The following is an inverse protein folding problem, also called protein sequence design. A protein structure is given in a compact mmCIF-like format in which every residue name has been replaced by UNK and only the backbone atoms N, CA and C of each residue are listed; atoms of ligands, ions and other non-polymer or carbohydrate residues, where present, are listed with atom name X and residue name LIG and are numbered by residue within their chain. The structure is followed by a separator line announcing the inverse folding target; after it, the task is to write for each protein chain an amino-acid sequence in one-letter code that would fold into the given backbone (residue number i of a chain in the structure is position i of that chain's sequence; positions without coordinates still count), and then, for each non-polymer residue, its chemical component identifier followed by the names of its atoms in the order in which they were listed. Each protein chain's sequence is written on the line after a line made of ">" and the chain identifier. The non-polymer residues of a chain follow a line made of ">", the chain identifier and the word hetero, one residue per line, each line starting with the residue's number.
data_IF_823757464452
#
_entry.id   IF_823757464452
#
_cell.length_a   1.000
_cell.length_b   1.000
_cell.length_c   1.000
_cell.angle_alpha   90.00
_cell.angle_beta   90.00
_cell.angle_gamma   90.00
#
_symmetry.space_group_name_H-M   'P 1'
#
loop_
_entity.id
_entity.type
_entity.pdbx_description
1 polymer ?
#
# COMPACT_ATOMS: atom_id res chain seq x y z
N UNK A 1 -39.05 -79.51 2.27
CA UNK A 1 -39.42 -78.27 2.97
C UNK A 1 -38.63 -77.39 3.07
N UNK A 2 -38.41 -76.36 2.57
CA UNK A 2 -37.72 -75.18 2.82
C UNK A 2 -37.42 -74.13 3.84
N UNK A 3 -36.20 -74.40 4.07
CA UNK A 3 -36.02 -73.42 5.05
C UNK A 3 -35.81 -72.05 4.55
N UNK A 4 -36.96 -71.72 5.10
CA UNK A 4 -36.70 -69.88 5.08
C UNK A 4 -35.54 -69.04 5.71
N UNK A 5 -34.59 -68.48 5.14
CA UNK A 5 -33.85 -67.49 6.10
C UNK A 5 -34.74 -66.62 6.72
N UNK A 6 -34.52 -66.30 8.10
CA UNK A 6 -34.70 -64.88 8.47
C UNK A 6 -33.69 -64.11 8.81
N UNK A 7 -33.79 -63.17 7.91
CA UNK A 7 -33.07 -62.10 8.30
C UNK A 7 -33.60 -60.88 9.67
N UNK A 8 -33.01 -60.84 10.44
CA UNK A 8 -32.83 -60.29 11.57
C UNK A 8 -32.77 -58.50 10.97
N UNK A 9 -33.12 -57.82 11.04
CA UNK A 9 -33.06 -56.40 10.70
C UNK A 9 -32.97 -56.20 12.17
N UNK A 10 -31.28 -55.52 12.33
CA UNK A 10 -31.06 -54.26 13.41
C UNK A 10 -31.33 -53.00 12.88
N UNK A 11 -32.17 -52.13 13.42
CA UNK A 11 -32.19 -51.18 12.94
C UNK A 11 -31.63 -50.19 14.27
N UNK A 12 -30.44 -49.70 13.81
CA UNK A 12 -29.83 -49.16 14.81
C UNK A 12 -30.20 -47.60 15.07
N UNK A 13 -31.06 -47.35 15.90
CA UNK A 13 -31.92 -45.94 16.21
C UNK A 13 -30.41 -45.35 16.49
N UNK A 14 -29.70 -44.80 16.13
CA UNK A 14 -28.61 -43.48 16.32
C UNK A 14 -29.96 -42.74 16.86
N UNK A 15 -29.50 -42.68 17.80
CA UNK A 15 -30.33 -41.06 18.86
C UNK A 15 -29.26 -39.71 18.43
N UNK A 16 -29.72 -39.40 17.10
CA UNK A 16 -29.39 -37.90 17.02
C UNK A 16 -29.45 -37.19 18.50
N UNK A 17 -28.74 -36.60 18.76
CA UNK A 17 -28.80 -36.01 19.96
C UNK A 17 -29.33 -34.75 19.84
N UNK A 18 -29.77 -33.63 19.76
CA UNK A 18 -30.47 -32.20 19.16
C UNK A 18 -29.22 -31.39 19.01
N UNK A 19 -29.15 -31.18 17.86
CA UNK A 19 -27.92 -30.26 17.72
C UNK A 19 -28.77 -28.61 18.12
N UNK A 20 -27.95 -28.43 19.24
CA UNK A 20 -28.26 -27.19 19.93
C UNK A 20 -27.12 -26.06 19.14
N UNK A 21 -27.83 -25.05 19.45
CA UNK A 21 -26.97 -24.10 18.40
C UNK A 21 -25.58 -23.68 19.11
N UNK A 22 -25.43 -23.87 20.06
CA UNK A 22 -24.22 -23.88 21.00
C UNK A 22 -22.45 -25.31 20.27
N UNK A 23 -23.54 -26.07 19.82
CA UNK A 23 -22.45 -27.16 19.13
C UNK A 23 -21.94 -26.82 17.70
N UNK A 24 -23.25 -26.45 16.77
CA UNK A 24 -23.69 -25.77 15.69
C UNK A 24 -21.78 -24.76 15.27
N UNK A 25 -21.44 -23.91 16.47
CA UNK A 25 -20.61 -22.94 16.19
C UNK A 25 -19.33 -23.34 16.98
N UNK A 26 -19.34 -24.07 17.87
CA UNK A 26 -18.41 -24.80 18.38
C UNK A 26 -17.18 -25.47 16.81
N UNK A 27 -17.91 -26.02 16.13
CA UNK A 27 -17.46 -26.58 14.88
C UNK A 27 -16.56 -25.50 13.57
N UNK A 28 -17.44 -24.10 13.87
CA UNK A 28 -17.40 -23.63 12.50
C UNK A 28 -15.99 -22.82 12.23
N UNK A 29 -14.85 -22.67 13.45
CA UNK A 29 -13.99 -22.64 13.09
C UNK A 29 -13.73 -20.68 12.89
N UNK A 30 -15.18 -20.22 13.70
CA UNK A 30 -14.80 -18.50 13.44
C UNK A 30 -13.79 -18.27 14.45
N UNK A 31 -12.89 -17.05 13.80
CA UNK A 31 -11.38 -16.62 14.13
C UNK A 31 -12.42 -15.68 15.53
N UNK A 32 -13.13 -14.93 15.78
CA UNK A 32 -14.15 -14.01 16.87
C UNK A 32 -15.22 -14.46 17.01
N UNK A 33 -16.66 -14.44 16.73
CA UNK A 33 -18.04 -14.70 17.37
C UNK A 33 -18.44 -15.29 15.78
N UNK A 34 -19.23 -16.32 16.58
CA UNK A 34 -20.37 -17.31 15.68
C UNK A 34 -21.71 -16.62 15.86
N UNK A 35 -22.59 -16.55 15.26
CA UNK A 35 -24.07 -16.80 15.78
C UNK A 35 -24.39 -17.32 14.40
N UNK A 36 -25.81 -18.35 15.07
CA UNK A 36 -26.64 -19.32 14.43
C UNK A 36 -27.92 -18.65 14.13
N UNK A 37 -28.32 -19.00 12.44
CA UNK A 37 -29.71 -18.51 12.20
C UNK A 37 -29.94 -20.13 11.60
N UNK A 38 -31.21 -20.39 12.57
CA UNK A 38 -31.82 -22.21 11.57
C UNK A 38 -30.67 -22.94 11.16
N UNK A 39 -29.65 -23.42 12.22
CA UNK A 39 -28.92 -24.36 12.42
C UNK A 39 -27.35 -24.06 11.38
N UNK A 40 -27.45 -22.69 10.78
CA UNK A 40 -26.42 -22.41 9.94
C UNK A 40 -25.62 -21.53 10.98
N UNK A 41 -24.06 -21.99 11.03
CA UNK A 41 -23.33 -21.25 11.72
C UNK A 41 -22.65 -20.17 10.73
N UNK A 42 -22.69 -18.55 11.47
CA UNK A 42 -22.72 -17.09 10.66
C UNK A 42 -20.93 -16.98 11.13
N UNK A 43 -20.16 -17.11 10.96
CA UNK A 43 -18.67 -15.80 11.29
C UNK A 43 -19.19 -13.93 12.01
N UNK A 44 -18.73 -13.88 12.81
CA UNK A 44 -19.22 -12.29 12.42
C UNK A 44 -18.03 -11.73 13.38
N UNK A 45 -17.88 -10.64 12.82
CA UNK A 45 -16.27 -9.67 13.28
C UNK A 45 -16.61 -8.42 14.42
N UNK A 46 -15.94 -8.13 15.04
CA UNK A 46 -15.97 -6.73 15.99
C UNK A 46 -16.02 -5.84 15.07
N UNK A 47 -16.82 -4.72 15.52
CA UNK A 47 -16.16 -3.20 15.08
C UNK A 47 -14.84 -2.97 14.29
N UNK A 48 -15.33 -2.45 13.38
CA UNK A 48 -13.79 -2.44 12.41
C UNK A 48 -12.98 -3.39 12.11
N UNK A 49 -13.59 -4.56 11.84
CA UNK A 49 -13.21 -5.82 11.31
C UNK A 49 -14.20 -6.54 10.47
N UNK A 50 -13.74 -6.87 9.56
CA UNK A 50 -14.78 -7.24 7.94
C UNK A 50 -14.29 -9.01 7.86
N UNK A 51 -15.03 -9.79 7.97
CA UNK A 51 -15.40 -11.23 7.37
C UNK A 51 -14.54 -11.34 6.23
N UNK A 52 -13.31 -12.09 6.34
CA UNK A 52 -12.30 -11.86 5.01
C UNK A 52 -13.46 -13.35 4.08
N UNK A 53 -12.50 -13.64 2.92
CA UNK A 53 -13.11 -14.04 1.88
C UNK A 53 -13.26 -15.84 2.60
N UNK A 54 -12.18 -16.45 3.59
CA UNK A 54 -12.61 -17.99 4.07
C UNK A 54 -14.08 -17.89 4.56
N UNK A 55 -14.78 -16.83 4.99
CA UNK A 55 -16.41 -16.44 6.00
C UNK A 55 -15.97 -17.16 7.23
N UNK A 56 -14.62 -16.87 7.41
CA UNK A 56 -14.00 -17.16 8.88
C UNK A 56 -13.64 -16.42 9.65
N UNK A 57 -12.58 -15.58 9.00
CA UNK A 57 -11.42 -15.43 9.80
C UNK A 57 -11.74 -13.70 9.40
N UNK A 58 -11.54 -12.59 10.99
CA UNK A 58 -12.02 -11.78 10.77
C UNK A 58 -10.33 -11.29 10.54
N UNK A 59 -10.38 -9.91 9.40
CA UNK A 59 -9.55 -9.32 9.03
C UNK A 59 -9.46 -7.08 9.39
N UNK A 60 -8.74 -6.62 9.24
CA UNK A 60 -8.58 -5.36 9.36
C UNK A 60 -9.15 -4.93 8.47
N UNK A 61 -9.65 -4.06 7.66
CA UNK A 61 -9.71 -3.60 6.49
C UNK A 61 -8.97 -2.67 6.29
N UNK A 62 -8.83 -3.22 4.95
CA UNK A 62 -7.79 -2.16 3.68
C UNK A 62 -8.19 -0.84 3.53
N UNK A 63 -7.44 0.61 3.89
CA UNK A 63 -7.90 1.88 3.34
C UNK A 63 -6.81 2.33 2.20
N UNK A 64 -7.15 2.25 1.37
CA UNK A 64 -6.35 2.88 -0.33
C UNK A 64 -6.60 4.43 -0.11
N UNK A 65 -5.59 5.14 -0.07
CA UNK A 65 -5.73 6.90 -0.06
C UNK A 65 -5.21 6.88 -1.71
N UNK A 66 -6.27 8.11 -2.27
CA UNK A 66 -6.25 8.43 -3.80
C UNK A 66 -5.78 9.94 -3.69
N UNK A 67 -4.83 10.73 -4.36
CA UNK A 67 -4.48 11.75 -4.91
C UNK A 67 -5.60 11.87 -5.51
N UNK A 68 -6.92 13.13 -5.97
CA UNK A 68 -7.43 13.26 -6.72
C UNK A 68 -7.68 14.94 -7.49
N UNK A 69 -7.72 15.58 -8.11
CA UNK A 69 -7.49 16.75 -9.27
C UNK A 69 -7.48 17.45 -7.82
N UNK A 70 -8.64 17.55 -6.83
CA UNK A 70 -8.73 18.90 -6.05
C UNK A 70 -8.82 17.95 -4.66
N UNK A 71 -8.85 16.73 -4.44
CA UNK A 71 -8.67 16.44 -3.14
C UNK A 71 -7.88 14.71 -3.11
N UNK A 72 -7.75 14.75 -1.36
CA UNK A 72 -7.41 13.34 -1.44
C UNK A 72 -8.30 12.46 -0.75
N UNK A 73 -8.42 11.33 -1.30
CA UNK A 73 -10.00 10.63 -0.97
C UNK A 73 -9.60 9.22 -0.44
N UNK A 74 -10.32 8.56 0.46
CA UNK A 74 -10.28 7.15 0.82
C UNK A 74 -10.80 6.21 0.18
N UNK A 75 -10.65 4.74 0.27
CA UNK A 75 -11.69 3.34 -0.25
C UNK A 75 -11.48 3.01 0.83
N UNK A 76 -11.78 2.14 1.36
CA UNK A 76 -11.71 1.26 2.41
C UNK A 76 -12.91 0.32 2.10
N UNK A 77 -11.61 -1.00 2.19
CA UNK A 77 -12.68 -2.42 1.58
C UNK A 77 -13.72 -2.35 2.76
N UNK A 78 -14.95 -3.12 2.63
CA UNK A 78 -16.25 -2.98 2.82
C UNK A 78 -17.03 -1.98 2.91
N UNK A 79 -16.39 -1.04 3.41
CA UNK A 79 -16.93 0.70 2.27
C UNK A 79 -17.74 0.54 1.28
N UNK A 80 -19.16 1.12 0.55
CA UNK A 80 -18.84 1.00 -0.81
C UNK A 80 -19.02 2.22 -1.26
N UNK A 81 -18.39 3.26 -0.64
CA UNK A 81 -18.80 4.73 -0.96
C UNK A 81 -16.78 5.47 -0.24
N UNK A 82 -16.82 6.37 -1.77
CA UNK A 82 -15.59 7.47 -1.79
C UNK A 82 -15.22 8.03 -0.71
N UNK A 83 -14.60 8.51 0.30
CA UNK A 83 -14.56 9.65 1.18
C UNK A 83 -13.54 10.60 1.01
N UNK A 84 -14.52 11.76 0.77
CA UNK A 84 -13.18 12.87 0.39
C UNK A 84 -12.60 13.12 2.04
N UNK A 85 -11.29 13.27 2.13
CA UNK A 85 -10.72 13.70 3.34
C UNK A 85 -10.06 15.06 3.55
N UNK A 86 -9.22 15.17 2.49
CA UNK A 86 -8.50 16.38 2.10
C UNK A 86 -8.77 17.29 1.22
N UNK A 87 -9.37 18.27 1.23
CA UNK A 87 -9.96 19.04 -0.27
C UNK A 87 -9.03 19.75 -0.49
N UNK A 88 -7.51 19.27 -1.06
CA UNK A 88 -6.82 19.94 -1.80
C UNK A 88 -6.33 18.95 -2.68
N UNK A 89 -5.94 20.29 -3.63
CA UNK A 89 -5.00 19.88 -5.03
C UNK A 89 -3.78 19.30 -4.83
N UNK A 90 -3.63 18.01 -4.89
CA UNK A 90 -1.64 18.14 -4.44
C UNK A 90 -1.02 17.12 -5.75
N UNK A 91 0.26 17.83 -5.95
CA UNK A 91 1.03 16.35 -6.96
C UNK A 91 2.24 15.69 -6.27
N UNK A 92 1.87 15.67 -4.63
CA UNK A 92 2.75 14.13 -4.18
C UNK A 92 1.91 14.25 -2.59
N UNK A 93 1.79 13.62 -2.03
CA UNK A 93 1.26 12.97 -0.88
C UNK A 93 2.04 11.55 0.14
N UNK A 94 2.24 11.40 0.95
CA UNK A 94 2.00 10.14 1.31
C UNK A 94 1.42 10.15 3.32
N UNK A 95 1.76 8.80 3.39
CA UNK A 95 0.89 8.46 4.97
C UNK A 95 1.83 8.00 6.11
N UNK A 96 1.71 9.15 7.27
CA UNK A 96 2.35 8.33 8.65
C UNK A 96 1.31 7.65 8.99
N UNK A 97 1.52 6.33 9.34
CA UNK A 97 0.77 5.42 10.01
C UNK A 97 0.29 5.16 11.20
N UNK A 98 1.52 5.67 12.12
CA UNK A 98 1.19 5.38 13.62
C UNK A 98 0.70 6.65 13.57
N UNK A 99 1.26 7.92 13.42
CA UNK A 99 0.19 8.91 13.83
C UNK A 99 -0.95 9.43 13.27
N UNK A 100 -1.16 8.73 12.35
CA UNK A 100 -2.55 8.92 10.93
C UNK A 100 -2.71 10.66 10.95
N UNK A 101 -1.18 10.62 10.02
CA UNK A 101 -1.14 11.73 9.42
C UNK A 101 -1.23 11.49 7.55
N UNK A 102 -1.45 12.34 7.32
CA UNK A 102 -1.44 12.57 5.51
C UNK A 102 -0.04 13.71 5.16
N UNK A 103 0.73 13.59 4.93
CA UNK A 103 1.85 14.79 4.56
C UNK A 103 1.75 15.20 3.09
N UNK A 104 1.78 16.13 2.76
CA UNK A 104 0.64 16.29 1.60
C UNK A 104 1.62 18.07 1.40
N UNK A 105 2.22 18.01 -0.46
CA UNK A 105 2.57 19.34 -0.84
C UNK A 105 1.42 20.19 -1.63
N UNK A 106 0.97 21.39 -0.89
CA UNK A 106 -0.32 22.07 -0.40
C UNK A 106 0.01 23.54 -0.76
N UNK A 107 0.18 24.50 -1.52
CA UNK A 107 0.12 25.67 -2.21
C UNK A 107 1.43 26.10 -1.64
N UNK A 108 2.50 25.55 -2.66
CA UNK A 108 3.96 25.43 -1.88
C UNK A 108 4.89 25.09 -0.32
N UNK A 109 3.78 24.51 -0.29
CA UNK A 109 4.64 23.70 1.35
C UNK A 109 3.96 22.58 1.79
N UNK A 110 5.20 22.29 2.10
CA UNK A 110 4.45 20.67 2.75
C UNK A 110 3.83 20.40 3.88
N UNK A 111 2.89 20.34 3.84
CA UNK A 111 1.66 20.27 5.05
C UNK A 111 1.30 19.26 5.33
N UNK A 112 1.19 18.66 6.69
CA UNK A 112 0.30 18.40 7.50
C UNK A 112 -1.01 18.12 7.72
N UNK A 113 -1.76 17.01 7.83
CA UNK A 113 -3.03 16.78 7.84
C UNK A 113 -3.11 15.31 8.71
N UNK A 114 -3.47 16.12 10.63
CA UNK A 114 -3.35 14.71 11.91
C UNK A 114 -4.79 14.75 11.61
N UNK A 115 -5.24 13.18 11.69
CA UNK A 115 -6.45 12.74 12.05
C UNK A 115 -6.72 12.51 13.27
N UNK A 116 -8.45 12.76 14.39
CA UNK A 116 -8.22 12.04 15.28
C UNK A 116 -9.07 10.67 15.11
N UNK A 117 -8.56 9.87 15.50
CA UNK A 117 -9.31 8.45 15.56
C UNK A 117 -9.18 7.82 13.90
N UNK A 118 -10.39 8.42 13.41
CA UNK A 118 -10.68 7.70 12.32
C UNK A 118 -10.24 8.55 11.39
N UNK A 119 -10.08 8.20 9.92
CA UNK A 119 -9.85 8.99 8.43
C UNK A 119 -11.05 10.21 8.40
N UNK A 120 -11.30 10.60 8.78
CA UNK A 120 -12.57 11.22 8.92
C UNK A 120 -12.01 12.44 8.39
N UNK A 121 -12.32 13.94 8.96
CA UNK A 121 -11.78 15.23 9.35
C UNK A 121 -10.94 15.44 9.77
N UNK A 122 -9.93 16.13 8.79
CA UNK A 122 -8.38 16.67 9.51
C UNK A 122 -8.69 17.43 10.74
N UNK A 123 -7.29 17.73 11.71
CA UNK A 123 -7.68 18.53 12.33
C UNK A 123 -6.68 19.51 11.35
N UNK A 124 -6.88 21.25 12.41
CA UNK A 124 -6.10 21.94 11.13
C UNK A 124 -4.84 21.68 10.62
N UNK A 125 -4.53 22.13 9.48
CA UNK A 125 -2.88 21.74 9.10
C UNK A 125 -1.97 22.68 9.34
N UNK A 126 -0.94 22.23 9.61
CA UNK A 126 0.23 22.31 10.30
C UNK A 126 1.67 22.70 8.65
N UNK A 127 2.27 23.56 8.61
CA UNK A 127 3.16 23.31 7.67
C UNK A 127 4.33 22.21 8.02
N UNK A 128 4.76 22.06 7.70
CA UNK A 128 6.48 21.51 7.75
C UNK A 128 7.42 21.76 7.52
N UNK A 129 7.75 22.26 5.89
CA UNK A 129 8.94 23.08 4.89
C UNK A 129 8.23 23.74 4.30
N UNK A 130 9.15 24.54 3.42
CA UNK A 130 8.66 25.67 2.24
C UNK A 130 9.02 25.02 1.46
N UNK A 131 9.20 24.33 0.65
CA UNK A 131 9.93 23.77 -0.89
C UNK A 131 10.28 25.15 -1.64
N UNK A 132 11.55 25.29 -2.04
CA UNK A 132 12.04 26.53 -2.72
C UNK A 132 11.38 25.91 -4.82
N UNK A 133 11.29 25.05 -4.42
CA UNK A 133 10.81 24.43 -5.72
C UNK A 133 9.29 23.30 -6.00
N UNK A 134 8.58 23.23 -7.11
CA UNK A 134 8.10 22.02 -7.38
C UNK A 134 8.68 20.73 -6.90
N UNK A 135 7.25 20.65 -6.07
CA UNK A 135 7.81 18.79 -5.75
C UNK A 135 7.02 17.85 -6.47
N UNK A 136 7.79 16.94 -7.11
CA UNK A 136 7.08 16.02 -7.83
C UNK A 136 6.74 14.45 -7.47
N UNK A 137 7.48 14.22 -5.54
CA UNK A 137 6.82 13.17 -5.23
C UNK A 137 7.65 13.29 -4.06
N UNK A 138 7.17 12.60 -2.98
CA UNK A 138 7.74 12.79 -1.41
C UNK A 138 7.39 11.25 -0.98
N UNK A 139 8.13 10.57 -0.18
CA UNK A 139 8.03 9.62 1.06
C UNK A 139 8.15 10.03 2.02
N UNK A 140 7.26 9.70 3.29
CA UNK A 140 7.10 9.87 4.55
C UNK A 140 8.33 8.66 5.53
N UNK A 141 9.20 8.84 6.08
CA UNK A 141 10.20 8.40 6.97
C UNK A 141 8.89 8.03 8.47
N UNK A 142 8.26 7.03 8.56
CA UNK A 142 7.75 6.93 9.71
C UNK A 142 8.48 5.85 10.84
N UNK A 143 9.76 6.17 11.15
CA UNK A 143 10.72 5.46 11.93
C UNK A 143 11.14 6.74 12.34
N UNK A 144 11.93 7.33 11.56
CA UNK A 144 12.84 8.81 12.00
C UNK A 144 12.34 10.45 11.94
N UNK A 145 11.08 9.76 11.25
CA UNK A 145 10.18 11.26 11.54
C UNK A 145 10.64 12.25 10.93
N UNK A 146 11.17 12.17 9.79
CA UNK A 146 11.73 13.03 8.28
C UNK A 146 10.47 12.90 7.35
N UNK A 147 10.73 13.69 6.63
CA UNK A 147 9.56 13.58 5.07
C UNK A 147 10.72 13.59 3.68
N UNK A 148 11.02 13.48 2.81
CA UNK A 148 11.92 13.35 1.86
C UNK A 148 10.80 13.52 0.66
N UNK A 149 11.82 14.36 -0.51
CA UNK A 149 10.46 14.93 -1.53
C UNK A 149 12.12 15.22 -2.70
N UNK A 150 10.97 14.89 -3.93
CA UNK A 150 12.43 15.41 -5.11
C UNK A 150 11.62 16.79 -5.57
N UNK A 151 12.97 17.79 -5.57
CA UNK A 151 12.55 19.07 -6.04
C UNK A 151 12.66 18.77 -7.56
N UNK A 152 11.96 19.34 -8.63
CA UNK A 152 11.69 19.03 -10.00
C UNK A 152 12.83 20.35 -10.60
N UNK A 153 12.94 21.19 -10.00
CA UNK A 153 13.60 21.98 -10.79
C UNK A 153 15.00 22.37 -10.45
N UNK A 154 15.46 21.70 -9.03
CA UNK A 154 16.90 21.42 -8.99
C UNK A 154 17.80 20.12 -9.01
N UNK A 155 16.92 19.38 -9.36
CA UNK A 155 17.28 17.52 -9.69
C UNK A 155 18.04 17.38 -8.12
N UNK A 156 16.82 17.30 -7.36
CA UNK A 156 17.63 17.14 -6.14
C UNK A 156 16.58 16.23 -5.24
N UNK A 157 17.19 15.75 -3.83
CA UNK A 157 15.92 15.41 -3.03
C UNK A 157 16.56 15.85 -2.01
N UNK A 158 15.81 15.86 -1.18
CA UNK A 158 15.88 16.99 -0.13
C UNK A 158 15.08 16.36 1.34
N UNK A 159 15.25 16.28 2.45
CA UNK A 159 15.00 16.29 3.43
C UNK A 159 14.49 17.14 4.23
N UNK A 160 13.31 16.80 5.50
CA UNK A 160 13.49 17.76 6.40
C UNK A 160 12.33 17.00 7.67
N UNK A 161 12.94 17.17 9.07
CA UNK A 161 12.23 16.94 10.26
C UNK A 161 10.53 16.93 9.83
N UNK A 162 9.81 16.08 10.12
CA UNK A 162 8.59 16.31 10.55
C UNK A 162 8.00 17.25 11.08
N UNK A 163 9.05 17.40 12.70
CA UNK A 163 8.75 18.46 13.17
C UNK A 163 8.48 20.26 12.81
N UNK A 164 9.54 19.97 11.50
CA UNK A 164 9.96 21.43 10.66
C UNK A 164 11.12 21.84 11.05
N UNK A 165 11.52 22.80 9.95
CA UNK A 165 12.83 24.39 10.87
C UNK A 165 14.33 23.24 9.97
N UNK A 166 14.47 22.44 9.24
CA UNK A 166 15.76 22.16 8.89
C UNK A 166 15.89 21.32 7.75
N UNK A 167 15.41 22.06 6.38
CA UNK A 167 15.41 21.19 5.22
C UNK A 167 17.19 20.85 5.22
N UNK A 168 17.50 19.55 4.71
CA UNK A 168 18.57 19.45 4.45
C UNK A 168 18.34 19.32 2.73
N UNK A 169 19.73 18.99 2.18
CA UNK A 169 20.25 18.34 0.77
C UNK A 169 20.52 17.02 1.16
N UNK A 170 19.70 16.61 0.40
CA UNK A 170 20.10 14.35 0.75
C UNK A 170 20.98 14.18 -0.20
N UNK A 171 20.36 14.16 -1.73
CA UNK A 171 21.53 14.31 -3.02
C UNK A 171 20.97 15.73 -4.16
N UNK A 172 21.78 16.12 -4.69
CA UNK A 172 21.72 17.17 -6.03
C UNK A 172 22.55 16.47 -6.76
N UNK A 173 22.09 16.46 -7.91
CA UNK A 173 23.00 15.93 -9.42
C UNK A 173 22.57 16.68 -10.30
N UNK A 174 23.46 16.99 -10.77
CA UNK A 174 24.21 17.88 -12.16
C UNK A 174 23.94 17.83 -13.10
N UNK A 175 22.95 18.31 -14.52
CA UNK A 175 23.16 17.92 -16.19
C UNK A 175 22.08 17.19 -16.35
N UNK A 176 22.05 16.51 -17.54
CA UNK A 176 20.82 15.44 -18.10
C UNK A 176 20.61 14.36 -17.21
N UNK A 177 21.62 13.93 -16.60
CA UNK A 177 20.70 12.66 -15.45
C UNK A 177 19.88 12.94 -14.39
N UNK A 178 19.92 14.69 -14.41
CA UNK A 178 18.76 14.52 -13.38
C UNK A 178 17.22 15.77 -13.79
N UNK A 179 17.51 15.49 -15.01
CA UNK A 179 15.50 15.75 -15.21
C UNK A 179 14.97 14.53 -15.41
N UNK A 180 13.84 14.91 -15.43
CA UNK A 180 12.99 13.62 -14.76
C UNK A 180 12.81 12.55 -13.76
N UNK A 181 13.44 13.16 -12.76
CA UNK A 181 13.20 11.83 -11.22
C UNK A 181 12.05 12.56 -11.31
N UNK A 182 11.14 11.20 -10.41
CA UNK A 182 9.83 11.25 -9.80
C UNK A 182 9.94 9.71 -8.81
N UNK A 183 8.38 9.36 -8.42
CA UNK A 183 8.12 8.15 -7.83
C UNK A 183 9.40 7.92 -6.95
N UNK A 184 9.61 8.84 -5.90
CA UNK A 184 10.02 8.72 -4.61
C UNK A 184 9.48 7.29 -3.59
N UNK A 185 10.43 6.63 -3.22
CA UNK A 185 9.44 5.54 -1.95
C UNK A 185 10.95 5.27 -1.08
N UNK A 186 10.47 5.05 -0.15
CA UNK A 186 11.41 4.92 1.57
C UNK A 186 11.61 3.02 1.93
N UNK A 187 12.61 2.96 2.56
CA UNK A 187 12.94 1.29 3.45
C UNK A 187 12.72 2.42 4.76
N UNK A 188 12.79 2.84 5.38
CA UNK A 188 13.23 3.36 6.49
C UNK A 188 13.90 2.89 7.60
N UNK A 189 13.45 1.24 7.61
CA UNK A 189 14.39 0.20 8.29
C UNK A 189 15.22 -0.16 7.83
N UNK A 190 15.60 -0.37 6.22
CA UNK A 190 16.64 -0.39 5.36
C UNK A 190 17.88 0.42 5.54
N UNK A 191 16.82 1.63 5.78
CA UNK A 191 17.56 3.25 5.95
C UNK A 191 18.21 3.44 3.84
N UNK A 192 16.90 3.13 3.36
CA UNK A 192 17.48 2.97 1.62
C UNK A 192 16.53 4.44 1.45
N UNK A 193 16.73 4.76 0.26
CA UNK A 193 15.67 5.67 -0.83
C UNK A 193 15.76 4.89 -2.14
N UNK A 194 14.98 4.90 -2.75
CA UNK A 194 14.90 4.57 -4.06
C UNK A 194 13.60 5.08 -5.28
N UNK A 195 14.16 5.66 -6.46
CA UNK A 195 12.87 6.80 -7.42
C UNK A 195 13.63 6.12 -8.77
N UNK A 196 12.73 6.86 -9.59
CA UNK A 196 13.07 6.44 -10.78
C UNK A 196 13.31 7.59 -11.37
N UNK A 197 14.22 7.58 -12.80
CA UNK A 197 15.43 8.83 -12.93
C UNK A 197 15.37 8.27 -14.28
N UNK A 198 16.30 8.94 -15.25
CA UNK A 198 16.89 8.68 -17.28
C UNK A 198 16.79 7.53 -16.75
N UNK A 199 17.64 6.64 -16.23
CA UNK A 199 18.69 5.49 -16.25
C UNK A 199 17.82 4.21 -15.83
N UNK A 200 16.37 4.46 -15.47
CA UNK A 200 15.69 3.05 -14.53
C UNK A 200 15.89 3.71 -13.22
N UNK A 201 16.08 2.87 -12.34
CA UNK A 201 15.45 2.93 -10.85
C UNK A 201 16.83 3.45 -10.66
N UNK A 202 17.33 4.01 -9.19
CA UNK A 202 17.87 5.26 -8.52
C UNK A 202 17.96 4.77 -7.31
N UNK A 203 19.01 4.41 -6.64
CA UNK A 203 19.05 3.96 -5.03
C UNK A 203 19.88 5.02 -4.26
N UNK A 204 19.97 5.43 -3.32
CA UNK A 204 20.98 5.41 -2.00
C UNK A 204 20.96 5.68 -0.55
N UNK A 205 21.63 5.66 0.03
CA UNK A 205 21.16 5.39 1.85
C UNK A 205 20.38 6.78 2.35
N UNK A 206 19.40 6.88 2.92
CA UNK A 206 19.12 7.90 3.72
C UNK A 206 19.73 9.25 4.21
N UNK A 207 20.89 9.44 3.87
CA UNK A 207 21.88 10.35 4.14
C UNK A 207 22.39 10.64 2.94
N UNK A 208 21.91 10.33 1.70
CA UNK A 208 22.41 10.56 0.52
C UNK A 208 23.47 9.56 -0.32
N UNK A 209 24.47 8.82 0.72
CA UNK A 209 25.81 7.85 0.16
C UNK A 209 25.30 6.93 -0.62
N UNK A 210 26.56 6.28 -1.06
CA UNK A 210 26.01 4.93 -1.92
C UNK A 210 25.39 4.82 -3.04
N UNK A 211 25.32 6.55 -4.12
CA UNK A 211 24.38 6.22 -5.00
C UNK A 211 24.74 5.44 -5.88
N UNK A 212 23.48 5.03 -6.41
CA UNK A 212 23.58 3.84 -7.55
C UNK A 212 22.53 4.35 -8.42
N UNK A 213 22.85 4.04 -9.83
CA UNK A 213 21.96 4.33 -10.71
C UNK A 213 21.91 3.18 -11.44
N UNK A 214 20.63 3.09 -12.60
CA UNK A 214 20.42 1.94 -13.32
C UNK A 214 20.23 0.60 -12.06
N UNK A 215 19.70 0.30 -10.83
CA UNK A 215 19.90 -0.91 -10.25
C UNK A 215 19.12 -1.83 -10.24
N UNK A 216 18.26 -1.73 -11.76
CA UNK A 216 17.45 -2.67 -11.57
C UNK A 216 16.88 -2.79 -13.33
N UNK A 217 17.71 -3.68 -13.68
CA UNK A 217 17.75 -3.67 -15.56
C UNK A 217 16.22 -3.68 -16.38
N UNK A 218 14.91 -3.01 -15.45
CA UNK A 218 13.76 -2.68 -15.74
C UNK A 218 13.55 -1.86 -16.85
N UNK A 219 11.61 -1.86 -16.97
CA UNK A 219 10.94 -1.42 -18.45
C UNK A 219 11.20 0.09 -18.87
N UNK A 220 11.70 0.34 -19.87
CA UNK A 220 12.30 1.31 -20.55
C UNK A 220 11.68 2.57 -20.15
N UNK A 221 10.06 2.71 -20.10
CA UNK A 221 9.13 3.80 -20.08
C UNK A 221 9.08 3.23 -18.35
N UNK A 222 9.21 3.44 -17.37
CA UNK A 222 9.15 2.90 -15.90
C UNK A 222 8.17 3.94 -15.75
N UNK A 223 6.86 3.81 -15.36
CA UNK A 223 5.52 5.25 -14.81
C UNK A 223 5.33 5.21 -13.37
N UNK A 224 5.67 4.36 -12.42
CA UNK A 224 5.71 3.85 -10.88
C UNK A 224 6.08 2.84 -10.19
N UNK A 225 6.97 2.99 -9.45
CA UNK A 225 7.53 2.31 -8.42
C UNK A 225 6.89 2.18 -6.93
N UNK A 226 7.07 0.81 -6.55
CA UNK A 226 6.68 0.72 -4.80
C UNK A 226 7.65 -0.29 -4.08
N UNK A 227 7.46 -0.21 -2.53
CA UNK A 227 8.32 -1.45 -2.25
C UNK A 227 7.50 -2.62 -1.35
N UNK A 228 7.92 -3.77 -1.42
CA UNK A 228 8.05 -4.52 0.26
C UNK A 228 9.10 -4.87 0.58
N UNK A 229 8.71 -3.53 2.01
CA UNK A 229 9.52 -3.53 2.72
C UNK A 229 9.86 -5.02 3.59
N UNK A 230 9.47 -5.44 3.23
CA UNK A 230 9.64 -6.73 4.02
C UNK A 230 10.35 -8.15 3.46
N UNK A 231 9.81 -8.45 2.70
CA UNK A 231 10.41 -9.25 1.46
C UNK A 231 11.79 -8.10 0.90
N UNK A 232 11.97 -7.15 0.49
CA UNK A 232 13.18 -6.53 0.09
C UNK A 232 13.05 -6.33 -1.36
N UNK A 233 11.62 -5.97 -1.83
CA UNK A 233 11.36 -5.72 -3.15
C UNK A 233 11.16 -4.86 -3.66
N UNK A 234 11.37 -4.61 -5.19
CA UNK A 234 11.58 -3.25 -5.49
C UNK A 234 10.22 -3.61 -6.67
N UNK A 235 9.04 -3.06 -6.60
CA UNK A 235 8.06 -3.40 -8.01
C UNK A 235 8.18 -2.38 -8.93
N UNK A 236 8.11 -2.50 -10.07
CA UNK A 236 7.77 -1.30 -10.85
C UNK A 236 6.56 -1.24 -12.34
N UNK A 237 6.08 -0.78 -12.41
CA UNK A 237 5.15 -0.53 -13.23
C UNK A 237 5.66 0.34 -14.42
N UNK A 238 5.73 -0.31 -16.26
CA UNK A 238 5.84 0.62 -17.16
C UNK A 238 5.91 -0.13 -18.13
N UNK A 239 6.47 -0.27 -19.32
CA UNK A 239 6.50 -0.78 -20.61
C UNK A 239 7.78 -1.02 -21.36
N UNK A 240 8.10 -2.00 -21.81
CA UNK A 240 9.76 -2.29 -22.62
C UNK A 240 9.89 -1.68 -23.67
N UNK A 241 9.25 -0.90 -23.90
CA UNK A 241 9.06 0.06 -25.97
C UNK A 241 8.50 -0.72 -26.66
N UNK A 242 7.83 -1.79 -26.69
CA UNK A 242 7.08 -2.14 -27.34
C UNK A 242 5.76 -1.37 -27.39
N UNK A 243 5.06 -0.36 -26.16
CA UNK A 243 3.74 0.39 -26.47
C UNK A 243 2.65 -0.72 -26.50
N UNK A 244 2.71 -1.65 -26.32
CA UNK A 244 1.35 -2.91 -26.35
C UNK A 244 1.36 -3.08 -24.89
N UNK A 245 1.57 -3.49 -24.20
CA UNK A 245 1.32 -4.11 -23.05
C UNK A 245 2.42 -3.66 -21.24
N UNK A 246 1.39 -3.32 -20.73
CA UNK A 246 2.16 -2.72 -18.99
C UNK A 246 2.99 -3.83 -18.29
N UNK A 247 3.68 -3.91 -17.82
CA UNK A 247 4.04 -4.96 -17.15
C UNK A 247 4.34 -4.08 -15.96
N UNK A 248 4.04 -5.49 -14.65
CA UNK A 248 4.59 -4.91 -13.35
C UNK A 248 5.54 -5.77 -12.92
N UNK A 249 6.87 -5.79 -12.49
CA UNK A 249 7.59 -6.39 -12.72
C UNK A 249 8.43 -5.80 -11.26
N UNK A 250 8.98 -7.49 -10.72
CA UNK A 250 9.98 -7.30 -9.04
C UNK A 250 11.51 -7.77 -9.33
N UNK A 251 12.03 -6.91 -8.49
CA UNK A 251 13.69 -6.85 -8.28
C UNK A 251 13.51 -6.97 -6.95
N UNK A 252 14.52 -7.85 -6.81
CA UNK A 252 15.60 -7.52 -5.27
C UNK A 252 15.91 -6.04 -5.05
N UNK A 253 16.45 -5.72 -3.99
CA UNK A 253 17.16 -4.40 -3.59
C UNK A 253 18.28 -3.65 -4.03
N UNK A 254 18.86 -5.16 -4.41
CA UNK A 254 20.34 -4.89 -4.69
C UNK A 254 20.99 -5.56 -6.43
N UNK A 255 19.67 -5.35 -6.79
CA UNK A 255 19.00 -5.48 -8.28
C UNK A 255 18.89 -6.67 -9.15
N UNK A 256 18.62 -8.08 -8.25
CA UNK A 256 18.37 -9.54 -8.45
C UNK A 256 17.27 -9.46 -9.51
N UNK A 257 16.73 -9.73 -10.32
CA UNK A 257 15.34 -9.51 -11.08
C UNK A 257 14.83 -10.98 -10.47
N UNK A 258 13.80 -10.59 -10.17
CA UNK A 258 12.40 -11.95 -9.65
C UNK A 258 11.54 -11.98 -11.23
N UNK A 259 11.66 -11.60 -11.93
CA UNK A 259 10.57 -11.29 -12.86
C UNK A 259 9.38 -10.55 -13.41
N UNK A 260 8.84 -10.63 -14.61
CA UNK A 260 7.19 -10.51 -14.41
C UNK A 260 6.11 -10.75 -14.07
N UNK A 261 5.57 -10.03 -13.09
CA UNK A 261 4.79 -10.11 -12.08
C UNK A 261 3.38 -10.53 -13.11
N UNK A 262 3.15 -9.56 -13.87
CA UNK A 262 1.74 -9.68 -14.43
C UNK A 262 2.02 -8.25 -15.69
N UNK A 263 1.24 -9.09 -16.23
CA UNK A 263 0.95 -8.36 -17.99
C UNK A 263 -0.57 -7.70 -18.31
N UNK A 264 -0.60 -6.31 -17.66
CA UNK A 264 -1.65 -6.15 -18.19
C UNK A 264 -1.71 -5.30 -19.40
N UNK A 265 -3.36 -5.86 -20.46
CA UNK A 265 -3.06 -5.41 -21.38
C UNK A 265 -3.84 -3.53 -21.94
N UNK A 266 -3.24 -2.78 -21.56
CA UNK A 266 -3.67 -1.78 -21.57
C UNK A 266 -2.58 -0.01 -22.24
N UNK A 267 -2.29 -0.54 -23.58
CA UNK A 267 -1.63 0.12 -24.18
C UNK A 267 -2.58 1.37 -24.42
N UNK A 268 -1.56 2.08 -23.96
CA UNK A 268 -2.04 3.91 -24.74
C UNK A 268 -2.00 4.73 -23.15
N UNK A 269 -2.32 4.23 -21.91
CA UNK A 269 -3.08 4.87 -21.05
C UNK A 269 -1.72 4.69 -20.15
N UNK A 270 -1.89 5.87 -19.27
CA UNK A 270 -0.49 6.30 -18.39
C UNK A 270 -1.02 6.21 -17.13
N UNK A 271 -0.22 5.00 -16.37
CA UNK A 271 -0.38 5.03 -14.50
C UNK A 271 0.06 6.18 -13.57
N UNK A 272 -0.66 6.68 -13.02
CA UNK A 272 -0.09 8.38 -12.06
C UNK A 272 -0.04 7.32 -10.35
N UNK A 273 -0.66 6.40 -10.37
CA UNK A 273 -0.36 6.00 -9.14
C UNK A 273 -0.37 4.30 -8.84
N UNK A 274 0.82 3.74 -8.14
CA UNK A 274 0.75 2.53 -7.81
C UNK A 274 1.51 2.02 -6.39
N UNK A 275 0.76 0.99 -5.69
CA UNK A 275 1.11 0.65 -4.39
C UNK A 275 1.12 -0.92 -4.32
N UNK A 276 1.65 -1.62 -3.17
CA UNK A 276 2.14 -2.80 -2.95
C UNK A 276 1.37 -2.80 -1.29
N UNK A 277 0.42 -4.01 -1.24
CA UNK A 277 -0.06 -4.34 -0.20
C UNK A 277 -0.13 -5.62 -0.16
N UNK A 278 0.73 -6.14 0.84
CA UNK A 278 1.17 -7.76 1.36
C UNK A 278 -0.15 -7.61 2.50
N UNK A 279 -1.07 -9.15 2.39
CA UNK A 279 -1.70 -10.42 2.85
C UNK A 279 -0.61 -10.42 4.08
N UNK A 280 -0.87 -9.64 5.36
CA UNK A 280 0.15 -9.71 6.36
C UNK A 280 -1.20 -10.11 7.18
#
# INVERSE_FOLDING_TARGET
>A
MKFGSVTVLVLCAIALSPITAESVCKDAGCSHSCITAVDIPTCTCPEGMVLGEDSKTCTVPVTILMGMHREISAVTEGEGEVRSLVPIGTTAFDFHYNNKEIIAFADNNIMRYSFAGELTMPKQPSAIATPTSRVSSLAVDWIHQDVYWISRQRSAIEASSLSGNSVREIIAVEGEESSDWNNLVIDPAAEKLFWLGRKGVYSCGLNGKNLKSNITSWPVDAEDIALDTQNKLIYIIGNYGNGVNKVVAASHYEGTPVGDIVTIGQSGSKIYGFGVLGKY
#
